data_IF_855500395527
#
_entry.id   IF_855500395527
#
_cell.length_a   1.000
_cell.length_b   1.000
_cell.length_c   1.000
_cell.angle_alpha   90.00
_cell.angle_beta   90.00
_cell.angle_gamma   90.00
#
_symmetry.space_group_name_H-M   'P 1'
#
loop_
_entity.id
_entity.type
_entity.pdbx_description
1 polymer ?
#
# COMPACT_ATOMS: atom_id res chain seq x y z
N UNK A 1 4.90 21.66 -35.03
CA UNK A 1 4.81 20.61 -33.73
C UNK A 1 6.46 20.64 -33.62
N UNK A 2 6.86 20.37 -31.92
CA UNK A 2 8.27 20.48 -31.77
C UNK A 2 8.15 18.41 -31.71
N UNK A 3 9.79 18.57 -31.93
CA UNK A 3 10.04 16.84 -31.59
C UNK A 3 10.16 16.41 -30.81
N UNK A 4 10.11 17.10 -29.57
CA UNK A 4 10.39 17.01 -28.35
C UNK A 4 9.25 15.91 -27.72
N UNK A 5 7.85 16.73 -28.09
CA UNK A 5 6.80 15.91 -27.37
C UNK A 5 6.69 14.37 -27.73
N UNK A 6 7.09 13.92 -29.10
CA UNK A 6 7.21 12.40 -29.26
C UNK A 6 8.20 11.18 -28.25
N UNK A 7 8.99 12.39 -28.04
CA UNK A 7 10.17 11.24 -27.36
C UNK A 7 9.80 11.22 -25.64
N UNK A 8 8.83 12.50 -25.45
CA UNK A 8 8.52 12.18 -23.90
C UNK A 8 7.29 10.80 -23.76
N UNK A 9 6.13 11.29 -24.97
CA UNK A 9 4.88 10.38 -24.60
C UNK A 9 5.37 8.88 -25.56
N UNK A 10 7.04 8.67 -25.87
CA UNK A 10 7.07 7.10 -26.38
C UNK A 10 7.64 6.59 -25.22
N UNK A 11 8.37 7.69 -24.38
CA UNK A 11 9.45 6.95 -22.79
C UNK A 11 8.52 6.82 -21.78
N UNK A 12 6.91 7.64 -21.50
CA UNK A 12 6.25 7.33 -20.39
C UNK A 12 5.44 6.23 -21.15
N UNK A 13 5.09 5.36 -22.59
CA UNK A 13 4.25 4.56 -22.86
C UNK A 13 5.16 3.29 -22.65
N UNK A 14 6.24 3.81 -22.64
CA UNK A 14 7.64 2.44 -22.44
C UNK A 14 7.63 1.88 -21.15
N UNK A 15 7.59 2.75 -20.03
CA UNK A 15 7.29 2.79 -18.69
C UNK A 15 5.75 2.46 -17.78
N UNK A 16 5.08 2.48 -19.00
CA UNK A 16 3.60 1.95 -18.37
C UNK A 16 3.35 0.73 -18.95
N UNK A 17 3.76 0.55 -20.28
CA UNK A 17 3.82 -0.60 -20.91
C UNK A 17 4.34 -1.51 -20.85
N UNK A 18 5.56 -1.63 -20.80
CA UNK A 18 6.99 -2.43 -20.75
C UNK A 18 7.24 -3.54 -19.56
N UNK A 19 6.68 -3.10 -18.42
CA UNK A 19 6.84 -3.86 -17.18
C UNK A 19 5.88 -3.17 -15.96
N UNK A 20 4.90 -3.98 -15.46
CA UNK A 20 4.34 -3.63 -14.21
C UNK A 20 5.38 -3.76 -13.40
N UNK A 21 5.63 -2.92 -12.21
CA UNK A 21 6.18 -2.59 -11.44
C UNK A 21 6.39 -4.15 -10.65
N UNK A 22 8.39 -4.54 -10.38
CA UNK A 22 8.11 -6.25 -10.12
C UNK A 22 7.47 -6.57 -9.09
N UNK A 23 6.82 -5.49 -8.06
CA UNK A 23 5.97 -5.61 -7.12
C UNK A 23 4.58 -5.98 -7.56
N UNK A 24 4.28 -5.60 -8.69
CA UNK A 24 3.04 -6.15 -9.66
C UNK A 24 3.13 -7.21 -10.52
N UNK A 25 3.97 -7.46 -11.09
CA UNK A 25 4.02 -8.24 -11.88
C UNK A 25 4.68 -10.16 -10.87
N UNK A 26 4.37 -10.18 -9.85
CA UNK A 26 5.02 -11.47 -8.89
C UNK A 26 6.16 -11.54 -9.13
N UNK A 27 6.78 -11.48 -9.90
CA UNK A 27 8.25 -11.58 -10.19
C UNK A 27 9.66 -11.54 -9.15
N UNK A 28 9.12 -10.41 -8.55
CA UNK A 28 9.56 -10.24 -7.17
C UNK A 28 8.51 -11.07 -5.79
N UNK A 29 9.84 -12.45 -5.29
CA UNK A 29 9.18 -13.04 -4.45
C UNK A 29 8.61 -12.05 -3.06
N UNK A 30 7.10 -12.58 -2.94
CA UNK A 30 6.48 -11.55 -1.99
C UNK A 30 6.83 -11.69 -0.48
N UNK A 31 7.72 -11.00 0.37
CA UNK A 31 7.78 -11.24 1.48
C UNK A 31 6.92 -11.64 2.36
N UNK A 32 7.03 -12.89 3.12
CA UNK A 32 5.76 -12.73 4.28
C UNK A 32 5.74 -11.94 5.41
N UNK A 33 4.32 -11.53 5.26
CA UNK A 33 3.93 -10.68 6.54
C UNK A 33 4.11 -10.80 7.31
N UNK A 34 4.58 -9.91 8.55
CA UNK A 34 4.81 -10.31 10.08
C UNK A 34 3.38 -9.83 10.62
N UNK A 35 2.45 -8.81 9.81
CA UNK A 35 0.88 -8.55 10.24
C UNK A 35 -0.17 -9.61 10.58
N UNK A 36 -0.46 -9.81 11.95
CA UNK A 36 -1.37 -10.00 12.53
C UNK A 36 -2.54 -9.67 12.30
N UNK A 37 -4.13 -10.40 12.20
CA UNK A 37 -5.29 -9.73 11.92
C UNK A 37 -5.45 -9.86 13.26
N UNK A 38 -6.58 -8.65 13.61
CA UNK A 38 -7.24 -8.72 15.04
C UNK A 38 -8.18 -7.91 15.01
N UNK A 39 -9.34 -8.22 15.54
CA UNK A 39 -10.53 -7.51 15.61
C UNK A 39 -10.45 -6.53 16.96
N UNK A 40 -10.97 -5.55 16.69
CA UNK A 40 -11.12 -3.86 17.50
C UNK A 40 -11.87 -4.17 18.61
N UNK A 41 -11.35 -4.28 19.58
CA UNK A 41 -12.65 -4.37 20.95
C UNK A 41 -13.52 -3.18 21.19
N UNK A 42 -13.25 -1.88 20.36
CA UNK A 42 -13.94 -0.87 20.68
C UNK A 42 -15.16 -0.86 19.49
N UNK A 43 -14.72 -1.38 18.18
CA UNK A 43 -15.78 -1.42 17.63
C UNK A 43 -15.80 -1.70 16.56
N UNK A 44 -15.58 -3.56 16.75
CA UNK A 44 -15.43 -4.99 16.07
C UNK A 44 -14.73 -4.58 14.81
N UNK A 45 -13.82 -3.65 14.39
CA UNK A 45 -13.51 -3.89 13.23
C UNK A 45 -12.52 -4.51 13.22
N UNK A 46 -12.24 -4.81 11.98
CA UNK A 46 -10.90 -6.35 11.73
C UNK A 46 -10.25 -5.62 10.89
N UNK A 47 -8.94 -5.76 11.43
CA UNK A 47 -7.58 -4.71 10.57
C UNK A 47 -6.09 -6.01 10.90
N UNK A 48 -5.29 -5.30 10.18
CA UNK A 48 -3.96 -5.66 10.00
C UNK A 48 -3.23 -4.99 10.93
N UNK A 49 -2.22 -5.31 11.69
CA UNK A 49 -1.11 -4.68 12.81
C UNK A 49 0.02 -5.88 12.87
N UNK A 50 1.42 -5.28 13.08
CA UNK A 50 2.39 -5.87 13.97
C UNK A 50 2.50 -5.52 15.77
N UNK A 51 1.44 -4.40 15.61
CA UNK A 51 1.66 -4.20 17.17
C UNK A 51 0.37 -4.57 17.97
N UNK A 52 1.07 -5.10 19.43
CA UNK A 52 0.45 -5.34 20.19
C UNK A 52 -0.66 -4.10 20.43
N UNK A 53 -1.60 -4.60 19.79
CA UNK A 53 -2.72 -3.62 20.14
C UNK A 53 -3.72 -3.99 20.18
N UNK A 54 -5.35 -4.11 20.42
CA UNK A 54 -6.37 -4.12 20.34
C UNK A 54 -7.34 -2.76 19.94
N UNK A 55 -6.42 -2.16 19.49
CA UNK A 55 -7.44 -0.71 19.25
C UNK A 55 -6.85 -0.79 17.65
N UNK A 56 -8.17 -0.31 16.83
CA UNK A 56 -8.16 -0.04 15.46
C UNK A 56 -7.08 1.72 15.66
N UNK A 57 -6.81 1.86 14.55
CA UNK A 57 -6.01 3.47 14.24
C UNK A 57 -7.40 4.60 14.58
N UNK A 58 -8.29 4.46 14.29
CA UNK A 58 -9.21 5.42 14.68
C UNK A 58 -9.95 5.07 16.13
N UNK A 59 -10.01 4.22 16.57
CA UNK A 59 -10.26 4.47 18.31
C UNK A 59 -9.08 4.69 19.12
N UNK A 60 -7.62 4.35 18.66
CA UNK A 60 -6.55 4.81 19.09
C UNK A 60 -6.36 6.46 18.96
N UNK A 61 -6.86 6.78 17.91
CA UNK A 61 -6.66 8.51 18.24
C UNK A 61 -8.25 8.92 18.92
N UNK A 62 -9.58 8.82 18.83
CA UNK A 62 -10.31 8.89 20.01
C UNK A 62 -9.88 9.05 21.79
N UNK A 63 -8.82 7.99 22.14
CA UNK A 63 -8.20 7.69 23.33
C UNK A 63 -7.22 8.56 23.60
N UNK A 64 -6.54 9.86 22.78
CA UNK A 64 -5.49 10.51 23.08
C UNK A 64 -5.87 12.09 23.04
N UNK A 65 -7.12 12.42 23.69
CA UNK A 65 -7.48 13.49 23.98
C UNK A 65 -7.84 13.49 25.35
N UNK A 66 -6.80 13.79 26.25
CA UNK A 66 -6.84 14.25 27.34
C UNK A 66 -5.58 15.46 27.80
#
# INVERSE_FOLDING_TARGET
>A
MNKDDKGFETKIKGMYSGGGCACQTGVLEKKKTSLKEVVCKNCGRIFKTDKETDYCFKCRKQMKED
#
